data_IF_748423899301
#
_entry.id   IF_748423899301
#
_cell.length_a   1.000
_cell.length_b   1.000
_cell.length_c   1.000
_cell.angle_alpha   90.00
_cell.angle_beta   90.00
_cell.angle_gamma   90.00
#
_symmetry.space_group_name_H-M   'P 1'
#
loop_
_entity.id
_entity.type
_entity.pdbx_description
1 polymer ?
#
# COMPACT_ATOMS: atom_id res chain seq x y z
N UNK A 1 27.82 -52.84 -8.00
CA UNK A 1 27.09 -51.82 -7.11
C UNK A 1 27.93 -50.57 -7.33
N UNK A 2 28.42 -49.73 -8.41
CA UNK A 2 29.54 -48.76 -9.09
C UNK A 2 27.66 -47.97 -9.49
N UNK A 3 26.66 -49.00 -10.06
CA UNK A 3 25.28 -48.10 -10.43
C UNK A 3 24.40 -47.63 -9.49
N UNK A 4 24.55 -48.28 -8.12
CA UNK A 4 23.74 -47.70 -7.33
C UNK A 4 23.79 -46.37 -7.16
N UNK A 5 25.66 -46.16 -6.44
CA UNK A 5 25.83 -44.70 -6.17
C UNK A 5 25.82 -43.46 -7.11
N UNK A 6 26.11 -43.47 -8.36
CA UNK A 6 25.50 -43.32 -9.57
C UNK A 6 23.97 -42.15 -9.18
N UNK A 7 22.95 -43.42 -9.09
CA UNK A 7 21.58 -43.00 -9.01
C UNK A 7 21.51 -41.97 -7.67
N UNK A 8 22.18 -42.55 -6.70
CA UNK A 8 21.76 -41.72 -5.24
C UNK A 8 22.55 -40.28 -5.85
N UNK A 9 23.56 -40.17 -6.36
CA UNK A 9 24.37 -39.17 -6.92
C UNK A 9 23.38 -38.04 -7.58
N UNK A 10 22.45 -38.76 -8.63
CA UNK A 10 21.79 -37.81 -9.70
C UNK A 10 20.49 -37.71 -8.71
N UNK A 11 20.45 -38.38 -7.40
CA UNK A 11 18.91 -38.04 -6.87
C UNK A 11 18.80 -36.60 -6.24
N UNK A 12 20.54 -37.01 -5.28
CA UNK A 12 20.75 -35.99 -4.81
C UNK A 12 20.86 -34.65 -5.67
N UNK A 13 21.60 -34.41 -6.80
CA UNK A 13 21.77 -33.61 -8.04
C UNK A 13 20.34 -32.71 -8.26
N UNK A 14 19.59 -34.04 -8.57
CA UNK A 14 18.16 -33.30 -9.41
C UNK A 14 17.32 -32.94 -8.01
N UNK A 15 17.28 -33.28 -6.27
CA UNK A 15 17.04 -32.65 -5.55
C UNK A 15 17.40 -31.12 -5.23
N UNK A 16 18.90 -30.91 -5.59
CA UNK A 16 19.62 -29.45 -4.96
C UNK A 16 19.32 -28.72 -6.36
N UNK A 17 19.03 -29.43 -7.75
CA UNK A 17 18.99 -28.19 -8.61
C UNK A 17 17.21 -27.75 -8.72
N UNK A 18 15.96 -28.76 -8.07
CA UNK A 18 15.08 -28.26 -7.89
C UNK A 18 14.94 -27.35 -6.86
N UNK A 19 15.52 -27.75 -5.72
CA UNK A 19 15.79 -26.29 -4.52
C UNK A 19 16.09 -24.93 -5.33
N UNK A 20 17.17 -24.85 -6.20
CA UNK A 20 17.61 -23.82 -6.74
C UNK A 20 16.74 -22.98 -7.29
N UNK A 21 15.24 -23.69 -8.26
CA UNK A 21 14.83 -23.35 -9.13
C UNK A 21 13.95 -22.78 -8.08
N UNK A 22 13.45 -23.59 -7.10
CA UNK A 22 12.17 -22.60 -6.43
C UNK A 22 12.63 -21.57 -5.75
N UNK A 23 13.84 -21.57 -5.37
CA UNK A 23 14.64 -20.49 -4.68
C UNK A 23 14.68 -18.94 -5.54
N UNK A 24 15.05 -19.66 -6.67
CA UNK A 24 15.04 -18.24 -8.33
C UNK A 24 13.51 -17.52 -8.00
N UNK A 25 12.45 -18.65 -8.38
CA UNK A 25 11.14 -18.34 -8.40
C UNK A 25 10.93 -17.32 -7.15
N UNK A 26 11.07 -17.73 -6.19
CA UNK A 26 10.99 -16.95 -4.74
C UNK A 26 11.17 -15.63 -4.96
N UNK A 27 12.53 -15.63 -5.63
CA UNK A 27 13.60 -14.06 -5.35
C UNK A 27 12.64 -13.79 -6.54
N UNK A 28 12.79 -13.76 -7.59
CA UNK A 28 11.70 -12.90 -8.69
C UNK A 28 10.56 -12.57 -8.69
N UNK A 29 9.71 -12.91 -7.59
CA UNK A 29 8.16 -13.06 -7.06
C UNK A 29 8.74 -11.58 -5.78
N UNK A 30 9.61 -12.20 -5.05
CA UNK A 30 10.02 -10.67 -4.10
C UNK A 30 10.51 -9.48 -5.20
N UNK A 31 11.50 -9.47 -5.65
CA UNK A 31 12.12 -8.59 -6.46
C UNK A 31 10.42 -7.60 -7.65
N UNK A 32 10.02 -8.69 -7.70
CA UNK A 32 8.87 -7.87 -8.85
C UNK A 32 7.48 -7.29 -7.60
N UNK A 33 7.53 -8.23 -6.56
CA UNK A 33 6.48 -7.22 -5.47
C UNK A 33 7.27 -6.14 -4.98
N UNK A 34 8.66 -5.68 -4.65
CA UNK A 34 9.62 -4.84 -4.40
C UNK A 34 9.60 -3.69 -5.72
N UNK A 35 9.62 -4.18 -7.21
CA UNK A 35 9.50 -3.24 -7.93
C UNK A 35 8.25 -2.52 -8.08
N UNK A 36 7.28 -3.31 -7.60
CA UNK A 36 5.65 -3.04 -7.79
C UNK A 36 5.62 -1.45 -6.57
N UNK A 37 6.03 -2.40 -5.09
CA UNK A 37 5.97 -1.09 -4.40
C UNK A 37 6.48 0.08 -4.66
N UNK A 38 7.91 -0.20 -5.11
CA UNK A 38 8.32 1.71 -5.43
C UNK A 38 7.43 2.15 -6.60
N UNK A 39 7.14 1.59 -7.56
CA UNK A 39 6.52 2.08 -8.54
C UNK A 39 4.94 2.99 -7.86
N UNK A 40 4.36 2.43 -6.82
CA UNK A 40 3.29 2.76 -6.67
C UNK A 40 3.58 4.03 -5.43
N UNK A 41 5.06 3.91 -4.85
CA UNK A 41 5.38 5.03 -3.90
C UNK A 41 5.63 6.03 -4.72
N UNK A 42 6.34 5.75 -6.15
CA UNK A 42 6.80 6.93 -6.94
C UNK A 42 4.98 8.00 -7.38
N UNK A 43 3.86 7.25 -7.90
CA UNK A 43 2.34 7.52 -7.96
C UNK A 43 2.15 8.70 -6.51
N UNK A 44 2.07 7.88 -5.66
CA UNK A 44 1.64 8.32 -4.09
C UNK A 44 2.55 9.53 -3.89
N UNK A 45 3.98 9.83 -4.07
CA UNK A 45 4.18 11.07 -4.10
C UNK A 45 4.18 12.02 -5.04
N UNK A 46 4.00 11.48 -6.39
CA UNK A 46 3.32 12.23 -7.51
C UNK A 46 1.96 12.85 -7.02
N UNK A 47 0.95 12.19 -6.38
CA UNK A 47 -0.17 12.91 -6.53
C UNK A 47 -0.48 13.53 -5.25
N UNK A 48 0.55 13.30 -3.79
CA UNK A 48 0.28 13.93 -3.18
C UNK A 48 1.33 15.25 -2.93
N UNK A 49 2.30 15.66 -3.89
CA UNK A 49 3.21 16.44 -4.14
C UNK A 49 2.39 18.12 -3.36
N UNK A 50 1.52 18.17 -3.70
CA UNK A 50 0.94 19.43 -3.59
C UNK A 50 0.00 19.54 -2.46
N UNK A 51 0.11 18.20 -1.73
CA UNK A 51 -0.79 17.95 -0.29
C UNK A 51 -0.43 19.57 0.34
N UNK A 52 0.08 19.87 1.13
CA UNK A 52 0.44 21.14 1.77
C UNK A 52 -0.16 22.16 0.95
N UNK A 53 -0.50 22.51 -0.19
CA UNK A 53 -0.59 23.60 -1.18
C UNK A 53 -2.83 23.23 -0.64
N UNK A 54 -2.91 21.76 -0.89
CA UNK A 54 -4.60 21.44 -0.67
C UNK A 54 -4.86 21.79 0.72
N UNK A 55 -3.58 21.25 1.75
CA UNK A 55 -4.59 21.63 3.05
C UNK A 55 -4.57 22.61 3.42
N UNK A 56 -3.41 23.84 3.08
CA UNK A 56 -3.76 25.34 3.20
C UNK A 56 -4.99 26.16 2.50
N UNK A 57 -5.55 25.77 0.85
CA UNK A 57 -6.36 25.79 0.72
C UNK A 57 -7.67 25.19 1.53
N UNK A 58 -7.64 23.95 2.30
CA UNK A 58 -9.47 23.98 2.65
C UNK A 58 -8.53 24.03 4.09
N UNK A 59 -7.83 24.85 4.84
CA UNK A 59 -8.00 25.76 6.05
C UNK A 59 -8.29 27.08 5.76
N UNK A 60 -8.07 27.52 4.61
CA UNK A 60 -8.96 29.11 4.01
C UNK A 60 -10.04 28.98 4.29
N UNK A 61 -10.85 27.76 3.99
CA UNK A 61 -12.03 27.62 3.69
C UNK A 61 -12.99 27.21 4.54
N UNK A 62 -12.05 27.67 6.09
CA UNK A 62 -12.98 27.31 7.23
C UNK A 62 -12.63 25.54 7.61
N UNK A 63 -12.29 24.67 6.78
CA UNK A 63 -12.12 23.11 7.24
C UNK A 63 -11.16 23.20 8.46
N UNK A 64 -11.05 21.79 9.13
CA UNK A 64 -10.18 21.46 9.76
C UNK A 64 -8.95 20.30 9.85
N UNK A 65 -9.66 19.72 8.37
CA UNK A 65 -9.30 18.53 7.64
C UNK A 65 -9.50 18.44 5.99
N UNK A 66 -8.41 17.84 5.80
CA UNK A 66 -8.27 17.91 4.21
C UNK A 66 -8.36 15.79 4.11
N UNK A 67 -9.17 15.57 3.08
CA UNK A 67 -9.23 14.31 2.45
C UNK A 67 -8.07 14.30 1.29
N UNK A 68 -7.38 13.07 1.69
CA UNK A 68 -5.77 12.70 0.89
C UNK A 68 -6.27 11.78 0.41
N UNK A 69 -7.02 10.84 0.68
CA UNK A 69 -7.98 9.47 -0.25
C UNK A 69 -9.19 8.78 0.24
N UNK A 70 -10.00 8.83 -1.04
CA UNK A 70 -11.14 7.82 -0.46
C UNK A 70 -10.64 6.51 -0.52
N UNK A 71 -11.81 5.71 0.24
CA UNK A 71 -11.64 4.04 0.30
C UNK A 71 -12.73 3.97 0.62
N UNK A 72 -13.25 2.51 -0.44
CA UNK A 72 -14.51 1.97 -0.95
C UNK A 72 -14.95 0.78 -0.04
N UNK A 73 -14.65 0.95 0.91
CA UNK A 73 -15.16 0.03 2.33
C UNK A 73 -14.90 -1.28 2.02
N UNK A 74 -14.19 -2.01 0.97
CA UNK A 74 -14.24 -3.29 0.79
C UNK A 74 -12.32 -3.95 0.54
N UNK A 75 -11.74 -3.61 1.38
CA UNK A 75 -10.31 -3.93 1.98
C UNK A 75 -10.62 -4.68 3.26
N UNK A 76 -11.75 -5.58 3.33
CA UNK A 76 -11.51 -6.68 3.85
C UNK A 76 -12.22 -5.64 5.66
N UNK A 77 -13.28 -6.93 5.90
CA UNK A 77 -13.28 -7.30 7.80
C UNK A 77 -12.07 -7.46 8.90
N UNK A 78 -11.07 -6.57 8.81
CA UNK A 78 -10.25 -6.28 9.97
C UNK A 78 -9.02 -4.69 10.03
N UNK A 79 -9.64 -4.56 10.98
CA UNK A 79 -8.93 -3.27 11.44
C UNK A 79 -7.47 -3.29 11.15
N UNK A 80 -6.89 -4.14 10.80
CA UNK A 80 -5.20 -4.20 10.55
C UNK A 80 -4.97 -3.80 9.47
N UNK A 81 -4.07 -2.53 9.69
CA UNK A 81 -3.40 -1.99 8.76
C UNK A 81 -2.48 -2.38 7.55
N UNK A 82 -2.31 -4.26 7.58
CA UNK A 82 -1.61 -4.93 7.12
C UNK A 82 -2.57 -5.55 5.80
N UNK A 83 -4.06 -5.38 6.01
CA UNK A 83 -5.11 -6.23 5.31
C UNK A 83 -5.66 -5.09 4.16
N UNK A 84 -5.07 -3.61 3.95
CA UNK A 84 -5.07 -2.88 2.77
C UNK A 84 -4.15 -2.96 1.95
N UNK A 85 -4.70 -2.43 0.65
CA UNK A 85 -4.28 -2.05 -0.58
C UNK A 85 -2.57 -1.37 -0.16
N UNK A 86 -2.10 -1.94 -1.01
CA UNK A 86 -0.31 -1.69 -1.26
C UNK A 86 -0.56 0.28 -1.28
N UNK A 87 -1.44 0.91 -2.14
CA UNK A 87 -1.74 1.84 -2.59
C UNK A 87 -1.63 2.73 -1.17
N UNK A 88 -2.74 2.14 -0.22
CA UNK A 88 -3.05 2.93 0.98
C UNK A 88 -2.41 3.09 1.98
N UNK A 89 -1.57 1.77 2.39
CA UNK A 89 -0.50 1.21 2.91
C UNK A 89 1.19 2.33 2.75
N UNK A 90 0.93 2.81 1.04
CA UNK A 90 2.41 3.66 1.17
C UNK A 90 1.37 4.98 1.43
N UNK A 91 0.54 5.48 0.57
CA UNK A 91 -0.33 6.54 1.09
C UNK A 91 -0.01 7.17 2.90
N UNK A 92 -0.53 6.15 3.98
CA UNK A 92 -0.26 6.36 5.10
C UNK A 92 1.14 6.56 5.43
N UNK A 93 1.85 6.02 4.90
CA UNK A 93 3.92 5.79 5.66
C UNK A 93 3.92 7.02 4.91
N UNK A 94 3.96 7.50 3.47
CA UNK A 94 4.37 9.29 3.19
C UNK A 94 3.55 9.93 3.84
N UNK A 95 2.37 10.40 4.65
CA UNK A 95 1.87 11.02 5.74
C UNK A 95 2.82 11.23 6.89
N UNK A 96 3.09 10.37 7.42
CA UNK A 96 4.12 9.61 8.53
C UNK A 96 5.28 10.20 8.23
N UNK A 97 5.73 10.03 6.94
CA UNK A 97 6.94 9.88 7.31
C UNK A 97 7.09 12.24 6.97
N UNK A 98 6.28 12.46 6.33
CA UNK A 98 5.65 13.82 6.50
C UNK A 98 5.55 14.51 7.51
N UNK A 99 5.60 13.80 8.94
CA UNK A 99 5.42 14.68 9.81
C UNK A 99 3.53 14.73 10.59
N UNK A 100 2.95 14.46 9.35
CA UNK A 100 1.34 14.16 9.57
C UNK A 100 1.03 13.37 10.49
N UNK A 101 -0.25 13.18 11.19
CA UNK A 101 -1.12 12.17 11.94
C UNK A 101 -2.48 11.84 10.51
N UNK A 102 -1.96 10.74 10.02
CA UNK A 102 -3.06 10.51 8.43
C UNK A 102 -3.90 9.39 10.17
N UNK A 103 -5.28 10.08 9.71
CA UNK A 103 -6.58 8.91 10.45
C UNK A 103 -7.66 9.03 9.25
N UNK A 104 -8.16 7.24 9.48
CA UNK A 104 -8.95 6.84 8.80
C UNK A 104 -10.53 7.02 9.61
N UNK A 105 -11.06 7.73 9.29
CA UNK A 105 -12.71 7.92 9.18
C UNK A 105 -14.02 7.96 8.14
N UNK A 106 -14.86 7.81 9.06
CA UNK A 106 -16.39 7.68 7.85
C UNK A 106 -16.48 8.89 7.18
N UNK A 107 -16.83 9.10 5.99
CA UNK A 107 -16.85 10.56 5.53
C UNK A 107 -18.82 10.11 6.00
N UNK A 108 -18.41 11.85 5.66
CA UNK A 108 -19.95 12.55 6.00
C UNK A 108 -20.45 13.21 4.88
N UNK A 109 -21.78 13.78 5.00
CA UNK A 109 -22.34 14.34 3.71
C UNK A 109 -21.74 15.61 3.94
N UNK A 110 -21.36 16.56 3.16
CA UNK A 110 -20.43 17.27 2.50
C UNK A 110 -19.25 17.68 2.58
N UNK A 111 -18.45 16.06 2.89
CA UNK A 111 -17.28 16.06 2.50
C UNK A 111 -16.45 16.79 1.12
N UNK A 112 -16.10 17.75 0.96
CA UNK A 112 -15.48 18.65 -0.17
C UNK A 112 -14.58 17.75 -1.19
N UNK A 113 -14.37 18.08 -2.51
CA UNK A 113 -15.19 17.27 -3.56
C UNK A 113 -13.99 16.30 -3.90
N UNK A 114 -14.46 14.71 -3.73
CA UNK A 114 -14.03 13.85 -3.89
C UNK A 114 -14.67 12.97 -5.10
N UNK A 115 -13.63 12.22 -5.87
CA UNK A 115 -14.38 11.99 -7.08
C UNK A 115 -15.15 10.62 -7.04
N UNK A 116 -15.45 10.15 -6.02
CA UNK A 116 -16.67 9.37 -5.39
C UNK A 116 -17.69 9.58 -4.64
N UNK A 117 -19.15 9.34 -4.37
CA UNK A 117 -19.75 9.59 -3.62
C UNK A 117 -19.53 9.10 -1.90
N UNK A 118 -20.06 9.39 -1.06
CA UNK A 118 -19.98 8.57 0.39
C UNK A 118 -20.48 7.36 -0.07
N UNK A 119 -21.64 6.89 -0.98
CA UNK A 119 -22.52 6.00 -0.88
C UNK A 119 -21.01 4.44 -1.61
N UNK A 120 -20.35 5.25 -2.38
CA UNK A 120 -19.13 4.21 -3.24
C UNK A 120 -18.20 4.06 -2.47
N UNK A 121 -17.60 5.34 -1.49
CA UNK A 121 -16.41 5.55 -0.93
C UNK A 121 -16.60 6.00 0.50
N UNK A 122 -16.77 4.74 1.41
CA UNK A 122 -17.80 5.25 2.65
C UNK A 122 -16.58 6.03 3.81
N UNK A 123 -15.41 5.51 3.36
CA UNK A 123 -14.04 5.89 4.05
C UNK A 123 -13.53 6.76 3.61
N UNK A 124 -12.44 7.62 4.26
CA UNK A 124 -11.15 8.14 3.76
C UNK A 124 -10.17 8.31 4.55
N UNK A 125 -8.95 8.13 4.05
CA UNK A 125 -8.05 8.91 4.42
C UNK A 125 -7.56 10.37 4.75
N UNK A 126 -8.07 11.27 5.96
CA UNK A 126 -7.53 12.95 6.69
C UNK A 126 -6.50 12.76 7.06
N UNK A 127 -6.18 14.06 7.03
CA UNK A 127 -5.24 14.66 8.24
C UNK A 127 -5.80 15.73 8.61
N UNK A 128 -5.90 15.75 9.79
CA UNK A 128 -6.84 17.09 10.50
C UNK A 128 -5.65 17.87 10.86
N UNK A 129 -5.56 19.38 11.09
CA UNK A 129 -4.96 20.26 11.69
C UNK A 129 -5.68 21.15 13.06
N UNK A 130 -7.18 20.65 13.21
CA UNK A 130 -7.13 21.07 14.45
C UNK A 130 -6.54 20.51 15.52
N UNK A 131 -6.55 21.67 16.76
CA UNK A 131 -5.66 21.37 18.31
C UNK A 131 -7.14 20.33 18.95
#
# INVERSE_FOLDING_TARGET
MKNITLLLELREATKKAKEAVLKRIQLEEEKKKENERKEIRKQVEKKLRNLERDMMSDASCGNSYTIVHTVQERDKKSNKFEDWSIELQEIYKFLEEKGLEPEVRKRIDGDRPTAYSVEECPYAIIVSWEE
#
